data_IF_984072581270
#
_entry.id   IF_984072581270
#
_cell.length_a   1.000
_cell.length_b   1.000
_cell.length_c   1.000
_cell.angle_alpha   90.00
_cell.angle_beta   90.00
_cell.angle_gamma   90.00
#
_symmetry.space_group_name_H-M   'P 1'
#
loop_
_entity.id
_entity.type
_entity.pdbx_description
1 polymer ?
#
# COMPACT_ATOMS: atom_id res chain seq x y z
N UNK A 1 -54.46 -31.60 -24.14
CA UNK A 1 -55.92 -31.04 -23.90
C UNK A 1 -56.47 -31.52 -22.04
N UNK A 2 -57.08 -30.33 -21.41
CA UNK A 2 -56.87 -29.98 -20.54
C UNK A 2 -56.60 -31.41 -19.42
N UNK A 3 -56.79 -30.55 -17.77
CA UNK A 3 -57.93 -29.88 -17.24
C UNK A 3 -56.86 -28.87 -15.63
N UNK A 4 -57.50 -27.83 -15.65
CA UNK A 4 -57.57 -26.86 -14.51
C UNK A 4 -58.54 -27.21 -13.29
N UNK A 5 -58.65 -27.08 -12.28
CA UNK A 5 -59.42 -27.27 -11.56
C UNK A 5 -59.04 -26.79 -10.10
N UNK A 6 -59.67 -25.70 -9.86
CA UNK A 6 -59.26 -24.51 -8.91
C UNK A 6 -60.19 -25.13 -7.23
N UNK A 7 -59.62 -24.62 -6.45
CA UNK A 7 -60.14 -23.89 -5.17
C UNK A 7 -60.31 -23.03 -4.79
N UNK A 8 -61.19 -22.00 -4.46
CA UNK A 8 -60.92 -20.79 -3.59
C UNK A 8 -61.21 -21.65 -1.86
N UNK A 9 -60.77 -21.01 -0.62
CA UNK A 9 -61.63 -21.14 0.45
C UNK A 9 -61.20 -19.97 0.90
N UNK A 10 -62.28 -19.37 1.16
CA UNK A 10 -62.94 -18.13 2.38
C UNK A 10 -62.47 -18.86 3.58
N UNK A 11 -61.67 -18.39 4.53
CA UNK A 11 -62.09 -18.61 6.06
C UNK A 11 -61.27 -17.38 6.21
N UNK A 12 -61.95 -16.47 7.26
CA UNK A 12 -62.51 -15.79 8.36
C UNK A 12 -62.01 -15.73 9.42
N UNK A 13 -61.94 -14.57 10.18
CA UNK A 13 -62.05 -14.03 11.77
C UNK A 13 -60.96 -13.45 12.64
N UNK A 14 -61.29 -12.05 12.66
CA UNK A 14 -61.13 -11.54 14.00
C UNK A 14 -59.70 -11.56 14.08
N UNK A 15 -58.96 -10.40 14.90
CA UNK A 15 -58.90 -9.92 16.56
C UNK A 15 -58.69 -8.05 15.74
N UNK A 16 -59.59 -7.43 17.08
CA UNK A 16 -60.11 -6.01 17.24
C UNK A 16 -59.07 -5.07 18.34
N UNK A 17 -58.71 -4.18 18.66
CA UNK A 17 -58.39 -3.20 19.24
C UNK A 17 -57.06 -3.63 20.23
N UNK A 18 -56.53 -2.52 20.13
CA UNK A 18 -55.54 -1.26 21.43
C UNK A 18 -54.79 -0.23 20.67
N UNK A 19 -55.71 1.09 20.70
CA UNK A 19 -55.00 1.91 21.20
C UNK A 19 -53.56 2.89 21.55
N UNK A 20 -53.37 3.34 21.00
CA UNK A 20 -52.74 4.58 22.16
C UNK A 20 -51.07 4.50 22.14
N UNK A 21 -50.33 5.88 21.36
CA UNK A 21 -49.75 6.53 21.92
C UNK A 21 -49.19 7.51 21.21
N UNK A 22 -49.18 9.01 21.43
CA UNK A 22 -48.09 9.89 20.56
C UNK A 22 -47.06 10.12 21.61
N UNK A 23 -45.57 9.91 20.92
CA UNK A 23 -44.61 9.89 21.36
C UNK A 23 -43.95 10.86 20.11
N UNK A 24 -43.73 12.37 21.23
CA UNK A 24 -42.74 13.21 20.49
C UNK A 24 -41.09 12.82 20.17
N UNK A 25 -40.69 13.73 19.26
CA UNK A 25 -39.35 13.53 18.36
C UNK A 25 -38.36 13.32 19.60
N UNK A 26 -37.80 12.45 20.29
CA UNK A 26 -36.39 12.46 21.40
C UNK A 26 -35.23 13.17 20.07
N UNK A 27 -34.88 14.40 20.20
CA UNK A 27 -33.59 14.89 20.05
C UNK A 27 -32.91 14.38 21.48
N UNK A 28 -32.35 13.10 20.41
CA UNK A 28 -30.94 12.52 20.65
C UNK A 28 -30.04 13.73 20.33
N UNK A 29 -29.21 14.60 21.60
CA UNK A 29 -28.25 15.33 21.20
C UNK A 29 -27.04 13.93 21.16
N UNK A 30 -26.73 14.21 19.91
CA UNK A 30 -24.99 13.50 19.75
C UNK A 30 -24.34 14.22 20.87
N UNK A 31 -23.73 13.24 21.87
CA UNK A 31 -22.58 13.82 22.46
C UNK A 31 -21.60 13.93 21.15
N UNK A 32 -20.83 14.80 20.83
CA UNK A 32 -19.85 15.60 19.90
C UNK A 32 -18.64 15.01 20.86
N UNK A 33 -18.25 13.75 20.52
CA UNK A 33 -17.09 13.09 20.53
C UNK A 33 -16.04 13.83 20.33
N UNK A 34 -15.34 14.68 21.29
CA UNK A 34 -14.02 15.25 20.77
C UNK A 34 -13.16 14.65 20.36
N UNK A 35 -12.60 15.00 19.25
CA UNK A 35 -10.85 14.48 18.66
C UNK A 35 -11.02 12.86 18.56
N UNK A 36 -11.84 12.83 16.91
CA UNK A 36 -11.44 12.20 15.84
C UNK A 36 -10.24 13.03 15.52
N UNK A 37 -9.15 13.00 16.01
CA UNK A 37 -7.84 13.80 15.37
C UNK A 37 -7.20 13.16 14.19
N UNK A 38 -8.40 13.95 12.99
CA UNK A 38 -7.83 13.23 11.71
C UNK A 38 -6.10 13.56 11.56
N UNK A 39 -5.70 12.35 11.39
CA UNK A 39 -4.26 11.68 11.28
C UNK A 39 -4.25 11.95 10.03
N UNK A 40 -3.45 13.59 9.68
CA UNK A 40 -3.10 14.04 8.78
C UNK A 40 -2.54 13.10 8.09
N UNK A 41 -2.97 13.20 6.38
CA UNK A 41 -2.30 12.50 4.83
C UNK A 41 -1.04 11.64 5.11
N UNK A 42 -0.20 12.60 5.76
CA UNK A 42 1.33 12.82 5.37
C UNK A 42 1.90 11.55 6.25
N UNK A 43 1.83 10.52 6.88
CA UNK A 43 1.80 9.65 7.63
C UNK A 43 2.65 8.27 6.62
N UNK A 44 1.89 8.02 5.15
CA UNK A 44 2.75 7.16 4.41
C UNK A 44 3.63 7.50 3.65
N UNK A 45 4.79 8.23 3.87
CA UNK A 45 5.96 8.14 3.01
C UNK A 45 7.02 6.79 2.91
N UNK A 46 6.20 5.83 2.42
CA UNK A 46 7.24 4.41 1.84
C UNK A 46 6.49 4.41 0.26
N UNK A 47 5.94 5.35 -0.41
CA UNK A 47 6.37 5.49 -1.69
C UNK A 47 7.27 6.50 -2.30
N UNK A 48 8.18 5.94 -3.03
CA UNK A 48 9.04 6.92 -3.70
C UNK A 48 8.13 7.59 -4.74
N UNK A 49 8.20 9.00 -4.87
CA UNK A 49 7.94 10.04 -5.21
C UNK A 49 7.64 9.36 -6.83
N UNK A 50 6.95 9.66 -7.41
CA UNK A 50 7.42 9.71 -9.17
C UNK A 50 8.18 10.19 -9.84
N UNK A 51 8.13 11.43 -9.75
CA UNK A 51 9.36 12.03 -10.13
C UNK A 51 10.46 11.58 -10.12
N UNK A 52 11.07 11.44 -8.63
CA UNK A 52 12.22 10.81 -8.38
C UNK A 52 12.79 9.75 -8.84
N UNK A 53 11.48 8.45 -8.92
CA UNK A 53 11.81 7.48 -9.85
C UNK A 53 12.30 7.67 -10.67
N UNK A 54 11.17 8.41 -11.89
CA UNK A 54 11.58 8.44 -13.48
C UNK A 54 13.28 9.71 -13.29
N UNK A 55 14.09 10.38 -12.66
CA UNK A 55 15.06 10.73 -12.42
C UNK A 55 15.90 9.88 -12.29
N UNK A 56 15.99 8.64 -11.51
CA UNK A 56 16.75 7.64 -11.19
C UNK A 56 16.87 6.78 -12.79
N UNK A 57 15.27 6.99 -12.91
CA UNK A 57 15.93 6.35 -14.18
C UNK A 57 16.53 6.98 -15.49
N UNK A 58 16.20 8.25 -15.74
CA UNK A 58 17.15 8.44 -16.88
C UNK A 58 18.47 8.61 -16.58
N UNK A 59 19.05 8.54 -15.01
CA UNK A 59 20.38 8.88 -14.28
C UNK A 59 21.10 7.53 -15.10
N UNK A 60 20.68 6.55 -14.81
CA UNK A 60 21.06 5.16 -14.55
C UNK A 60 20.64 4.07 -16.16
N UNK A 61 19.54 4.89 -16.30
CA UNK A 61 19.35 3.74 -17.69
C UNK A 61 20.80 3.51 -19.01
N UNK A 62 20.80 2.72 -19.48
CA UNK A 62 21.89 2.23 -20.71
C UNK A 62 21.57 3.01 -21.84
N UNK A 63 20.09 2.88 -21.99
CA UNK A 63 19.49 3.01 -23.36
C UNK A 63 17.90 3.78 -22.99
N UNK A 64 17.45 4.61 -23.99
CA UNK A 64 16.31 5.61 -23.65
C UNK A 64 15.51 4.52 -23.93
N UNK A 65 14.69 4.32 -22.76
CA UNK A 65 13.20 3.43 -22.40
C UNK A 65 13.39 2.24 -21.62
N UNK A 66 15.14 1.99 -20.94
CA UNK A 66 15.69 1.03 -19.96
C UNK A 66 14.98 0.86 -18.71
N UNK A 67 13.92 0.76 -18.13
CA UNK A 67 13.10 0.81 -16.72
C UNK A 67 13.98 -1.01 -16.40
N UNK A 68 14.59 -1.87 -16.90
CA UNK A 68 14.31 -3.07 -16.51
C UNK A 68 16.24 -3.63 -16.54
N UNK A 69 16.81 -2.88 -16.82
CA UNK A 69 18.27 -2.87 -16.20
C UNK A 69 18.91 -2.71 -14.95
N UNK A 70 19.85 -3.92 -14.82
CA UNK A 70 19.78 -4.39 -13.26
C UNK A 70 20.78 -3.21 -12.29
N UNK A 71 21.24 -2.03 -13.17
CA UNK A 71 22.00 -0.68 -13.23
C UNK A 71 20.86 -0.18 -12.37
N UNK A 72 19.46 0.14 -13.17
CA UNK A 72 18.63 1.12 -13.32
C UNK A 72 17.68 0.24 -11.48
N UNK A 73 17.45 -0.66 -11.49
CA UNK A 73 16.70 -1.72 -10.61
C UNK A 73 17.89 -1.34 -9.25
N UNK A 74 18.95 -1.62 -8.86
CA UNK A 74 19.88 -1.11 -7.93
C UNK A 74 19.89 0.25 -7.70
N UNK A 75 19.64 1.17 -8.42
CA UNK A 75 19.77 2.47 -8.37
C UNK A 75 18.40 2.72 -7.58
N UNK A 76 17.32 2.40 -8.01
CA UNK A 76 15.87 2.74 -7.47
C UNK A 76 15.70 1.61 -6.12
N UNK A 77 16.11 0.56 -5.82
CA UNK A 77 16.46 -0.34 -4.56
C UNK A 77 17.41 0.55 -3.23
N UNK A 78 18.68 1.27 -4.27
CA UNK A 78 19.33 2.22 -2.99
C UNK A 78 19.07 3.38 -2.51
N UNK A 79 17.74 4.07 -3.64
CA UNK A 79 17.32 5.13 -3.00
C UNK A 79 16.52 4.86 -1.99
N UNK A 80 15.62 3.53 -2.38
CA UNK A 80 14.11 3.04 -1.07
C UNK A 80 14.77 2.28 0.22
N UNK A 81 15.97 2.04 -0.17
CA UNK A 81 16.60 1.06 1.05
C UNK A 81 17.25 2.81 2.06
N UNK A 82 17.42 3.76 1.42
CA UNK A 82 18.28 5.23 2.13
C UNK A 82 16.81 5.62 3.13
N UNK A 83 15.93 6.02 2.05
CA UNK A 83 14.52 6.18 2.96
C UNK A 83 13.86 5.39 3.90
N UNK A 84 13.76 4.35 3.58
CA UNK A 84 13.15 2.85 4.68
C UNK A 84 14.40 3.24 6.31
N UNK A 85 15.73 3.59 5.87
CA UNK A 85 16.63 3.57 6.82
C UNK A 85 15.92 4.52 7.33
N UNK A 86 15.68 5.82 7.66
CA UNK A 86 15.81 6.52 8.07
C UNK A 86 14.03 6.89 8.69
N UNK A 87 13.06 6.56 7.82
CA UNK A 87 11.88 6.26 8.79
C UNK A 87 12.00 5.19 9.87
N UNK A 88 12.71 4.10 9.92
CA UNK A 88 13.55 3.20 11.09
C UNK A 88 14.32 3.90 12.25
N UNK A 89 14.97 4.96 11.49
CA UNK A 89 15.63 5.70 12.99
C UNK A 89 14.33 6.31 13.70
N UNK A 90 13.61 6.79 13.16
CA UNK A 90 12.24 7.32 14.28
C UNK A 90 11.56 6.17 14.47
N UNK A 91 11.07 5.14 14.05
CA UNK A 91 9.85 4.23 13.96
C UNK A 91 10.80 2.48 14.46
N UNK A 92 11.28 3.34 16.21
CA UNK A 92 12.49 1.63 16.18
C UNK A 92 11.91 0.25 16.52
N UNK A 93 10.31 0.33 16.51
CA UNK A 93 9.66 -0.87 16.83
C UNK A 93 9.06 -1.31 15.78
N UNK A 94 9.08 -0.69 14.76
CA UNK A 94 8.46 -1.13 13.12
C UNK A 94 9.40 -2.43 12.67
N UNK A 95 8.88 -3.60 13.34
CA UNK A 95 9.43 -5.03 12.62
C UNK A 95 8.87 -5.23 11.09
N UNK A 96 7.73 -5.33 11.01
CA UNK A 96 7.29 -5.20 9.54
C UNK A 96 8.41 -4.44 8.27
N UNK A 97 8.29 -3.30 8.78
CA UNK A 97 9.04 -2.64 8.02
C UNK A 97 10.04 -3.06 7.65
N UNK A 98 10.97 -3.28 9.06
CA UNK A 98 12.76 -3.82 8.65
C UNK A 98 12.66 -5.01 8.00
N UNK A 99 11.73 -6.04 8.06
CA UNK A 99 12.24 -7.16 7.67
C UNK A 99 11.71 -6.87 5.82
N UNK A 100 10.60 -5.90 5.40
CA UNK A 100 10.52 -5.48 4.28
C UNK A 100 12.25 -4.90 3.77
N UNK A 101 12.54 -4.67 4.72
CA UNK A 101 14.01 -3.61 4.26
C UNK A 101 15.26 -4.56 4.32
N UNK A 102 15.00 -5.97 4.88
CA UNK A 102 16.06 -6.70 4.87
C UNK A 102 15.81 -7.22 3.22
N UNK A 103 14.78 -7.44 2.64
CA UNK A 103 14.08 -7.95 1.44
C UNK A 103 15.25 -7.18 0.71
N UNK A 104 14.73 -6.26 0.49
CA UNK A 104 15.04 -4.89 -0.59
C UNK A 104 16.76 -5.19 -0.46
N UNK A 105 17.58 -5.22 0.30
CA UNK A 105 18.75 -5.18 0.71
C UNK A 105 19.61 -6.75 0.11
N UNK A 106 19.05 -7.88 0.39
CA UNK A 106 19.10 -9.05 -0.17
C UNK A 106 18.52 -9.20 -1.55
N UNK A 107 17.81 -8.45 -2.21
CA UNK A 107 17.20 -8.40 -3.63
C UNK A 107 18.75 -7.59 -4.47
N UNK A 108 18.98 -6.22 -3.52
CA UNK A 108 20.41 -5.62 -4.32
C UNK A 108 21.32 -6.21 -4.00
N UNK A 109 21.76 -6.87 -3.14
CA UNK A 109 22.91 -8.04 -3.16
C UNK A 109 23.04 -8.92 -4.52
N UNK A 110 21.91 -9.21 -4.52
CA UNK A 110 21.47 -10.74 -5.59
C UNK A 110 22.26 -10.24 -7.02
N UNK A 111 21.68 -8.51 -7.17
CA UNK A 111 21.61 -7.75 -8.34
C UNK A 111 23.08 -7.73 -8.74
N UNK A 112 24.00 -6.99 -7.49
CA UNK A 112 25.47 -6.66 -7.41
C UNK A 112 25.83 -7.79 -7.72
N UNK A 113 25.91 -8.98 -7.09
CA UNK A 113 26.39 -10.01 -7.56
C UNK A 113 26.44 -10.86 -9.07
N UNK A 114 25.28 -10.97 -9.88
CA UNK A 114 24.92 -11.13 -10.87
C UNK A 114 25.40 -10.02 -11.92
N UNK A 115 25.90 -8.48 -11.22
CA UNK A 115 26.61 -7.99 -12.43
C UNK A 115 28.14 -8.19 -12.31
N UNK A 116 28.24 -8.58 -10.96
CA UNK A 116 30.11 -9.05 -10.96
C UNK A 116 30.08 -10.17 -11.54
N UNK A 117 29.60 -11.06 -11.67
CA UNK A 117 30.04 -12.70 -13.00
C UNK A 117 29.25 -12.23 -13.87
N UNK A 118 29.06 -11.48 -14.30
CA UNK A 118 28.36 -10.55 -15.33
C UNK A 118 29.47 -9.85 -16.25
N UNK A 119 29.90 -8.98 -15.81
CA UNK A 119 30.47 -7.72 -15.89
C UNK A 119 31.27 -7.07 -15.15
N UNK A 120 32.28 -7.14 -14.79
CA UNK A 120 33.47 -6.61 -13.49
C UNK A 120 33.28 -5.24 -13.96
N UNK A 121 33.86 -4.01 -14.91
CA UNK A 121 33.20 -3.44 -15.42
C UNK A 121 32.11 -2.37 -14.62
N UNK A 122 31.01 -2.88 -15.36
CA UNK A 122 29.84 -1.83 -15.13
C UNK A 122 29.66 -3.02 -13.56
N UNK A 123 30.12 -3.16 -12.55
CA UNK A 123 30.14 -3.66 -11.50
C UNK A 123 30.56 -2.94 -10.73
N UNK A 124 32.48 -2.11 -10.82
CA UNK A 124 33.13 -1.26 -10.74
C UNK A 124 32.37 0.03 -10.59
N UNK A 125 31.78 0.55 -12.10
CA UNK A 125 31.68 2.15 -12.04
C UNK A 125 30.48 2.56 -11.35
N UNK A 126 29.22 0.86 -11.22
CA UNK A 126 28.20 1.36 -10.29
C UNK A 126 28.01 1.06 -8.88
N UNK A 127 29.16 0.56 -8.37
CA UNK A 127 29.76 0.75 -7.01
C UNK A 127 30.60 1.86 -6.95
N UNK A 128 31.14 2.72 -7.74
CA UNK A 128 31.63 3.78 -7.44
C UNK A 128 30.60 5.27 -7.88
N UNK A 129 29.81 4.93 -8.62
CA UNK A 129 28.45 6.03 -8.43
C UNK A 129 27.83 6.06 -7.44
N UNK A 130 27.41 4.84 -6.90
CA UNK A 130 26.24 4.24 -5.43
C UNK A 130 27.25 4.72 -4.29
N UNK A 131 28.42 4.40 -3.91
CA UNK A 131 29.43 5.09 -2.77
C UNK A 131 28.79 3.50 -1.92
N UNK A 132 29.05 2.40 -2.73
CA UNK A 132 28.32 1.16 -1.74
C UNK A 132 29.38 0.64 -1.31
N UNK A 133 30.51 0.46 0.18
CA UNK A 133 31.05 -0.03 0.33
C UNK A 133 30.10 -1.78 0.60
N UNK A 134 31.71 -2.48 0.33
CA UNK A 134 31.62 -4.70 0.45
C UNK A 134 31.73 -4.69 1.86
#
# INVERSE_FOLDING_TARGET
MIRARPVDLTAVRLQSVVVGSPGAPGTRRRTRRPGRTVLTRTELHVALDAAVKQQIIQDFATHEGDTGSPEVQIAVLTRRIADLTEHLKQHKHDHHTRRGLMALVGRRRRMLTYLRDTDITRYRTLIERLGLRR
#
